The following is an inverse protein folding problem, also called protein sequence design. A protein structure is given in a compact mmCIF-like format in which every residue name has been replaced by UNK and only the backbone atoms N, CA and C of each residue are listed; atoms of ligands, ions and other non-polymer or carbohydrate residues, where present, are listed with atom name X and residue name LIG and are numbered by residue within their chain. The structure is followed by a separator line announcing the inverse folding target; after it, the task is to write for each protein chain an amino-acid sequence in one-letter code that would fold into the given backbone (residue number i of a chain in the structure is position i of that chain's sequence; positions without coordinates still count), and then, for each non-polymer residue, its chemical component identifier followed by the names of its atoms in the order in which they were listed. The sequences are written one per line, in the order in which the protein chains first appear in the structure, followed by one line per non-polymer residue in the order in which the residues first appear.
data_IF_813424996832
#
_entry.id   IF_813424996832
#
_cell.length_a   1.000
_cell.length_b   1.000
_cell.length_c   1.000
_cell.angle_alpha   90.00
_cell.angle_beta   90.00
_cell.angle_gamma   90.00
#
_symmetry.space_group_name_H-M   'P 1'
#
loop_
_entity.id
_entity.type
_entity.pdbx_description
1 polymer ?
#
# COMPACT_ATOMS: atom_id res chain seq x y z
N UNK A 1 8.80 37.19 11.05
CA UNK A 1 8.64 35.82 10.90
C UNK A 1 8.68 35.15 10.03
N UNK A 2 9.00 35.69 8.84
CA UNK A 2 8.97 34.90 7.15
C UNK A 2 10.27 34.83 6.88
N UNK A 3 11.54 35.20 7.08
CA UNK A 3 13.16 34.93 7.57
C UNK A 3 13.20 33.58 8.19
N UNK A 4 13.14 33.34 8.87
CA UNK A 4 13.70 31.68 9.53
C UNK A 4 13.10 30.79 8.92
N UNK A 5 11.79 30.61 7.67
CA UNK A 5 11.05 29.97 6.42
C UNK A 5 11.89 29.89 5.35
N UNK A 6 12.44 30.85 5.23
CA UNK A 6 13.72 31.21 4.13
C UNK A 6 14.46 30.58 4.52
N UNK A 7 15.19 30.90 5.37
CA UNK A 7 16.45 29.99 5.74
C UNK A 7 16.51 28.76 5.78
N UNK A 8 15.58 27.87 6.54
CA UNK A 8 15.14 26.60 6.56
C UNK A 8 15.13 25.45 4.65
N UNK A 9 14.40 26.63 4.54
CA UNK A 9 14.57 26.00 2.80
C UNK A 9 15.55 26.15 2.18
N UNK A 10 16.75 27.02 2.29
CA UNK A 10 17.94 27.51 1.48
C UNK A 10 18.56 26.55 2.37
N UNK A 11 18.53 25.74 3.01
CA UNK A 11 19.48 24.85 4.04
C UNK A 11 19.13 23.24 3.39
N UNK A 12 17.15 23.17 3.42
CA UNK A 12 17.15 22.06 2.64
C UNK A 12 17.72 21.85 1.01
N UNK A 13 17.51 23.03 0.67
CA UNK A 13 18.38 22.84 -1.26
C UNK A 13 19.64 22.67 -0.78
N UNK A 14 20.14 23.62 -0.27
CA UNK A 14 22.08 22.85 -0.31
C UNK A 14 22.58 21.80 0.26
N UNK A 15 21.81 20.82 1.10
CA UNK A 15 21.74 19.65 1.63
C UNK A 15 21.14 18.25 0.52
N UNK A 16 19.93 18.64 0.16
CA UNK A 16 19.73 17.84 -1.78
C UNK A 16 20.91 18.25 -2.52
N UNK A 17 21.30 19.08 -2.57
CA UNK A 17 22.35 19.09 -3.73
C UNK A 17 23.60 18.93 -3.36
N UNK A 18 24.30 19.06 -1.89
CA UNK A 18 25.01 18.35 -1.53
C UNK A 18 25.31 16.46 -1.43
N UNK A 19 24.00 16.20 -1.36
CA UNK A 19 23.30 14.57 -1.69
C UNK A 19 23.01 14.45 -2.89
N UNK A 20 23.90 15.36 -4.54
CA UNK A 20 24.01 14.84 -5.80
C UNK A 20 25.18 13.69 -6.11
N UNK A 21 24.70 12.81 -5.06
CA UNK A 21 25.61 10.64 -5.43
C UNK A 21 24.27 10.05 -5.96
N UNK A 22 24.38 9.66 -7.27
CA UNK A 22 23.44 9.12 -7.69
C UNK A 22 23.08 7.80 -6.83
N UNK A 23 21.78 7.04 -6.46
CA UNK A 23 21.77 6.21 -5.57
C UNK A 23 22.25 5.06 -6.04
N UNK A 24 23.67 4.25 -5.66
CA UNK A 24 24.11 3.42 -5.58
C UNK A 24 23.39 2.05 -6.40
N UNK A 25 22.21 1.94 -6.19
CA UNK A 25 21.24 0.59 -6.75
C UNK A 25 20.33 0.81 -8.02
N UNK A 26 20.65 2.08 -8.45
CA UNK A 26 20.00 2.52 -10.03
C UNK A 26 21.20 2.20 -10.83
N UNK A 27 20.55 0.66 -11.97
CA UNK A 27 21.35 0.12 -12.86
C UNK A 27 21.52 1.49 -13.82
N UNK A 28 23.13 1.07 -14.54
CA UNK A 28 23.60 2.67 -15.06
C UNK A 28 22.70 3.12 -16.35
N UNK A 29 21.67 2.15 -16.71
CA UNK A 29 21.19 2.12 -17.76
C UNK A 29 19.32 3.09 -18.43
N UNK A 30 18.92 3.18 -16.48
CA UNK A 30 18.02 4.18 -16.14
C UNK A 30 17.95 5.17 -16.26
N UNK A 31 19.37 5.99 -15.48
CA UNK A 31 18.91 7.32 -15.26
C UNK A 31 19.26 8.21 -16.93
N UNK A 32 20.55 7.50 -17.79
CA UNK A 32 20.75 7.72 -19.04
C UNK A 32 19.33 8.46 -19.72
N UNK A 33 18.00 7.26 -18.86
CA UNK A 33 17.29 7.60 -20.33
C UNK A 33 15.97 8.72 -19.74
N UNK A 34 16.28 9.16 -18.60
CA UNK A 34 15.32 9.94 -17.37
C UNK A 34 16.40 11.41 -18.21
N UNK A 35 17.47 11.47 -18.22
CA UNK A 35 18.64 12.62 -18.27
C UNK A 35 18.64 13.07 -19.83
N UNK A 36 17.79 11.81 -20.73
CA UNK A 36 18.02 11.91 -22.32
C UNK A 36 16.40 12.52 -22.72
N UNK A 37 15.27 12.33 -21.68
CA UNK A 37 14.49 12.67 -21.85
C UNK A 37 13.78 14.19 -21.13
N UNK A 38 14.41 14.50 -20.64
CA UNK A 38 14.77 15.98 -19.49
C UNK A 38 15.17 16.87 -20.54
N UNK A 39 16.70 16.52 -21.18
CA UNK A 39 17.49 17.60 -21.77
C UNK A 39 16.32 17.82 -23.46
N UNK A 40 16.23 16.56 -23.72
CA UNK A 40 15.22 16.53 -25.22
C UNK A 40 13.70 17.51 -24.90
N UNK A 41 13.11 17.65 -24.01
CA UNK A 41 12.01 19.13 -23.29
C UNK A 41 12.30 19.96 -23.09
N UNK A 42 13.94 20.18 -23.20
CA UNK A 42 14.37 21.56 -22.66
C UNK A 42 14.64 22.31 -23.95
N UNK A 43 15.28 21.66 -25.25
CA UNK A 43 15.62 22.46 -26.48
C UNK A 43 13.97 22.71 -26.83
N UNK A 44 13.34 22.56 -26.59
CA UNK A 44 11.73 22.75 -27.49
C UNK A 44 11.35 23.87 -26.74
N UNK A 45 11.89 24.86 -26.71
CA UNK A 45 11.25 26.44 -26.18
C UNK A 45 11.26 27.03 -27.65
N UNK A 46 10.21 27.44 -28.04
CA UNK A 46 9.92 28.37 -29.59
C UNK A 46 10.57 29.63 -29.41
N UNK A 47 11.33 29.23 -30.73
CA UNK A 47 11.50 31.22 -30.96
C UNK A 47 10.02 31.59 -31.58
N UNK A 48 10.04 32.73 -31.27
CA UNK A 48 8.77 33.94 -32.13
C UNK A 48 7.30 34.07 -31.16
N UNK A 49 7.85 34.91 -30.41
CA UNK A 49 6.24 35.52 -29.88
C UNK A 49 7.23 37.37 -29.34
N UNK A 50 7.15 37.89 -30.96
CA UNK A 50 6.86 39.14 -30.90
C UNK A 50 5.69 39.56 -31.57
N UNK A 51 4.70 40.56 -30.89
CA UNK A 51 3.96 41.80 -31.33
C UNK A 51 3.02 42.14 -30.10
N UNK A 52 3.22 43.16 -29.83
CA UNK A 52 2.32 43.53 -27.94
C UNK A 52 0.57 43.91 -29.00
N UNK A 53 -0.43 44.10 -27.81
CA UNK A 53 -1.75 44.74 -27.72
C UNK A 53 -1.79 45.36 -26.72
N UNK A 54 -1.97 46.53 -26.63
CA UNK A 54 -2.49 47.04 -25.05
C UNK A 54 -4.20 46.52 -24.66
N UNK A 55 -4.65 46.96 -23.47
CA UNK A 55 -5.45 47.13 -22.96
C UNK A 55 -6.94 46.74 -23.29
N UNK A 56 -7.68 45.32 -22.22
CA UNK A 56 -8.66 45.89 -21.66
C UNK A 56 -8.81 45.42 -20.21
N UNK A 57 -9.26 46.30 -19.37
CA UNK A 57 -9.37 46.34 -18.01
C UNK A 57 -10.58 44.88 -17.89
N UNK A 58 -10.10 43.95 -16.55
CA UNK A 58 -11.24 43.57 -15.49
C UNK A 58 -10.57 42.71 -14.45
N UNK A 59 -10.40 42.72 -13.48
CA UNK A 59 -10.66 42.32 -11.82
C UNK A 59 -10.23 40.99 -11.41
N UNK A 60 -10.25 40.81 -10.02
CA UNK A 60 -9.82 39.65 -9.41
C UNK A 60 -8.36 39.31 -9.77
N UNK A 61 -7.20 39.18 -9.18
CA UNK A 61 -6.99 39.28 -7.03
C UNK A 61 -7.65 37.50 -6.51
N UNK A 62 -6.33 36.83 -6.27
CA UNK A 62 -6.65 36.22 -5.02
C UNK A 62 -7.43 34.56 -5.46
N UNK A 63 -6.68 33.30 -5.32
CA UNK A 63 -7.34 32.19 -4.84
C UNK A 63 -6.27 31.05 -5.26
N UNK A 64 -4.91 31.63 -4.37
CA UNK A 64 -4.27 30.67 -3.96
C UNK A 64 -4.20 29.71 -3.28
N UNK A 65 -4.06 28.22 -2.91
CA UNK A 65 -4.05 27.75 -1.48
C UNK A 65 -4.60 27.51 -0.75
N UNK A 66 -6.04 26.36 -0.99
CA UNK A 66 -6.35 25.62 0.16
C UNK A 66 -6.83 24.32 0.06
N UNK A 67 -5.69 23.28 0.35
CA UNK A 67 -6.37 21.96 -0.13
C UNK A 67 -5.01 20.81 0.90
N UNK A 68 -4.18 21.30 1.38
CA UNK A 68 -3.48 20.46 1.78
C UNK A 68 -3.37 20.37 3.76
N UNK A 69 -4.53 20.93 3.84
CA UNK A 69 -4.77 21.21 5.52
C UNK A 69 -5.52 20.19 5.89
N UNK A 70 -6.58 18.83 5.19
CA UNK A 70 -7.38 18.42 5.30
C UNK A 70 -6.91 16.72 6.21
N UNK A 71 -5.74 16.19 5.83
CA UNK A 71 -4.83 15.16 5.89
C UNK A 71 -4.34 14.74 7.29
N UNK A 72 -4.46 16.12 8.67
CA UNK A 72 -3.40 15.91 9.74
C UNK A 72 -4.68 15.76 10.60
N UNK A 73 -5.86 16.81 10.83
CA UNK A 73 -6.89 16.49 11.42
C UNK A 73 -7.12 15.14 12.27
N UNK A 74 -7.49 13.95 11.55
CA UNK A 74 -7.89 12.83 11.79
C UNK A 74 -6.50 12.21 13.16
N UNK A 75 -5.47 12.48 12.83
CA UNK A 75 -4.82 11.41 13.82
C UNK A 75 -4.85 12.29 15.58
N UNK A 76 -5.64 13.53 15.78
CA UNK A 76 -5.20 14.08 16.83
C UNK A 76 -6.91 13.82 17.56
N UNK A 77 -7.90 13.19 17.17
CA UNK A 77 -9.07 12.82 17.92
C UNK A 77 -9.30 11.69 18.58
N UNK A 78 -8.31 10.96 18.40
CA UNK A 78 -8.49 9.64 19.38
C UNK A 78 -7.69 9.16 20.54
N UNK A 79 -6.77 10.31 20.62
CA UNK A 79 -6.67 10.12 22.34
C UNK A 79 -7.04 10.74 23.41
N UNK A 80 -8.44 10.90 23.79
CA UNK A 80 -8.99 11.37 24.80
C UNK A 80 -10.18 10.07 25.43
N UNK A 81 -9.61 8.86 24.90
CA UNK A 81 -10.88 8.23 25.72
C UNK A 81 -10.33 7.67 27.09
N UNK A 82 -11.56 8.45 27.85
CA UNK A 82 -11.22 8.59 29.61
C UNK A 82 -11.37 7.08 29.53
N UNK A 83 -10.37 6.48 30.82
CA UNK A 83 -10.66 4.51 31.51
C UNK A 83 -12.28 4.71 32.03
N UNK A 84 -12.28 3.24 31.84
CA UNK A 84 -13.56 2.99 32.43
C UNK A 84 -13.34 2.59 34.16
N UNK A 85 -14.18 3.54 35.17
CA UNK A 85 -13.92 3.27 36.39
C UNK A 85 -14.03 1.64 36.16
N UNK A 86 -13.14 1.16 37.06
CA UNK A 86 -12.94 -0.12 37.60
C UNK A 86 -14.11 0.03 38.79
N UNK A 87 -15.07 -0.49 39.20
CA UNK A 87 -15.94 -0.88 40.33
C UNK A 87 -15.44 -2.19 41.20
N UNK A 88 -15.24 -1.53 42.50
CA UNK A 88 -14.92 -2.43 43.11
C UNK A 88 -15.86 -4.09 43.24
N UNK A 89 -15.53 -4.72 42.91
CA UNK A 89 -16.24 -6.69 43.15
C UNK A 89 -16.05 -6.67 43.79
N UNK A 90 -17.02 -7.23 44.55
CA UNK A 90 -16.99 -8.21 46.07
C UNK A 90 -16.46 -9.41 46.32
N UNK A 91 -15.50 -9.67 47.00
CA UNK A 91 -14.93 -11.18 46.82
C UNK A 91 -15.79 -11.90 46.55
N UNK A 92 -15.00 -13.15 45.79
CA UNK A 92 -15.74 -14.52 45.55
C UNK A 92 -15.67 -15.12 46.98
N UNK A 93 -16.50 -15.79 47.36
CA UNK A 93 -16.73 -16.86 48.40
C UNK A 93 -16.47 -17.88 47.73
N UNK A 94 -15.28 -18.98 48.19
CA UNK A 94 -14.89 -20.07 47.73
C UNK A 94 -15.55 -20.90 47.75
N UNK A 95 -16.54 -21.70 46.82
CA UNK A 95 -17.41 -22.55 46.74
C UNK A 95 -16.46 -23.53 45.99
N UNK A 96 -15.90 -24.84 46.64
CA UNK A 96 -14.88 -25.89 46.36
C UNK A 96 -15.97 -26.55 45.07
N UNK A 97 -15.73 -26.50 43.74
CA UNK A 97 -17.01 -27.75 43.51
C UNK A 97 -16.01 -28.79 43.63
N UNK A 98 -17.07 -29.69 43.00
CA UNK A 98 -16.42 -31.14 43.20
C UNK A 98 -15.33 -31.50 41.39
N UNK A 99 -14.43 -32.19 41.96
CA UNK A 99 -13.81 -32.43 40.23
C UNK A 99 -14.63 -33.55 39.09
N UNK A 100 -14.76 -32.17 38.37
CA UNK A 100 -15.44 -32.63 36.71
C UNK A 100 -13.85 -32.91 36.26
N UNK A 101 -13.91 -34.08 36.11
CA UNK A 101 -13.72 -34.80 34.43
C UNK A 101 -13.60 -34.13 33.60
N UNK A 102 -12.87 -33.23 33.02
CA UNK A 102 -13.35 -32.13 32.32
C UNK A 102 -12.19 -33.08 31.09
N UNK A 103 -12.89 -34.28 30.45
CA UNK A 103 -12.33 -34.69 29.35
C UNK A 103 -12.01 -33.80 27.97
N UNK A 104 -10.82 -32.86 28.26
CA UNK A 104 -10.02 -32.02 27.49
C UNK A 104 -10.17 -32.73 25.81
N UNK A 105 -11.18 -32.47 25.59
CA UNK A 105 -11.87 -32.72 24.13
C UNK A 105 -11.04 -31.80 23.28
N UNK A 106 -9.73 -32.05 23.31
CA UNK A 106 -8.39 -31.24 22.10
C UNK A 106 -9.16 -31.31 21.33
N UNK A 107 -10.26 -30.19 20.70
CA UNK A 107 -10.69 -29.79 18.76
C UNK A 107 -9.72 -30.19 18.00
N UNK A 108 -9.68 -31.27 17.10
CA UNK A 108 -8.65 -31.15 16.39
C UNK A 108 -8.79 -29.35 15.60
N UNK A 109 -6.68 -29.20 15.58
CA UNK A 109 -6.68 -27.51 15.22
C UNK A 109 -6.50 -27.34 13.80
N UNK A 110 -8.01 -26.82 13.10
CA UNK A 110 -7.52 -26.65 11.41
C UNK A 110 -6.07 -27.34 11.21
N UNK A 111 -5.91 -27.69 10.15
CA UNK A 111 -4.81 -28.20 9.76
C UNK A 111 -4.69 -27.01 8.84
N UNK A 112 -3.83 -26.14 8.37
CA UNK A 112 -3.97 -25.17 7.11
C UNK A 112 -3.22 -25.66 6.18
N UNK A 113 -2.74 -27.46 6.18
CA UNK A 113 -2.26 -28.15 4.93
C UNK A 113 -3.06 -28.38 4.06
N UNK A 114 -2.69 -27.91 2.90
CA UNK A 114 -4.09 -28.06 1.49
C UNK A 114 -4.46 -26.83 1.27
N UNK A 115 -4.08 -26.14 2.38
CA UNK A 115 -5.77 -24.76 2.14
C UNK A 115 -5.22 -23.91 0.82
N UNK A 116 -4.03 -23.62 0.34
CA UNK A 116 -3.71 -22.98 -0.62
C UNK A 116 -3.92 -23.56 -2.01
N UNK A 117 -3.51 -25.32 -1.49
CA UNK A 117 -3.74 -26.00 -2.93
C UNK A 117 -5.09 -26.29 -3.46
N UNK A 118 -6.25 -26.27 -2.20
CA UNK A 118 -7.33 -26.17 -2.46
C UNK A 118 -7.84 -24.80 -2.67
N UNK A 119 -7.42 -23.23 -2.36
CA UNK A 119 -7.76 -22.43 -2.92
C UNK A 119 -7.01 -22.17 -4.42
N UNK A 120 -6.03 -22.71 -5.03
CA UNK A 120 -5.46 -22.72 -6.34
C UNK A 120 -6.63 -23.75 -7.07
N UNK A 121 -7.03 -24.88 -6.88
CA UNK A 121 -7.75 -25.11 -7.56
C UNK A 121 -9.84 -24.60 -7.49
N UNK A 122 -9.68 -24.22 -6.22
CA UNK A 122 -11.24 -23.14 -6.04
C UNK A 122 -11.00 -22.00 -7.37
N UNK A 123 -9.79 -21.69 -7.91
CA UNK A 123 -9.83 -20.02 -8.70
C UNK A 123 -10.30 -20.41 -10.03
N UNK A 124 -10.83 -21.40 -10.88
CA UNK A 124 -11.34 -21.47 -12.05
C UNK A 124 -12.87 -22.34 -11.99
N UNK A 125 -13.20 -22.55 -10.65
CA UNK A 125 -14.47 -22.64 -10.83
C UNK A 125 -15.28 -21.87 -9.66
N UNK A 126 -14.68 -21.19 -8.59
CA UNK A 126 -15.45 -19.85 -7.80
C UNK A 126 -14.28 -19.27 -7.15
N UNK A 127 -13.70 -18.34 -8.02
CA UNK A 127 -13.17 -17.02 -7.60
C UNK A 127 -13.09 -16.86 -6.00
N UNK A 128 -14.47 -16.58 -6.02
CA UNK A 128 -15.08 -15.85 -4.36
C UNK A 128 -14.43 -16.86 -3.73
N UNK A 129 -14.98 -17.98 -3.72
CA UNK A 129 -14.09 -19.51 -2.67
C UNK A 129 -13.06 -19.01 -2.35
N UNK A 130 -12.11 -19.44 -3.77
CA UNK A 130 -10.76 -18.93 -3.46
C UNK A 130 -10.00 -18.03 -2.40
N UNK A 131 -10.93 -17.15 -2.82
CA UNK A 131 -10.53 -15.91 -1.98
C UNK A 131 -10.44 -16.05 -0.53
N UNK A 132 -11.86 -16.36 -0.14
CA UNK A 132 -11.91 -16.74 0.77
C UNK A 132 -11.06 -17.70 1.71
N UNK A 133 -10.87 -18.61 1.10
CA UNK A 133 -9.47 -20.06 1.44
C UNK A 133 -8.07 -19.20 1.61
N UNK A 134 -7.48 -17.72 0.60
CA UNK A 134 -6.71 -17.18 0.81
C UNK A 134 -6.66 -16.63 2.07
N UNK A 135 -7.75 -16.07 2.07
CA UNK A 135 -7.94 -14.81 3.82
C UNK A 135 -7.80 -15.95 4.93
N UNK A 136 -8.24 -16.77 4.93
CA UNK A 136 -8.24 -17.86 6.22
C UNK A 136 -7.38 -18.25 6.38
N UNK A 137 -6.50 -18.51 5.37
CA UNK A 137 -4.77 -19.11 5.35
C UNK A 137 -4.26 -17.79 5.68
N UNK A 138 -4.30 -16.57 5.68
CA UNK A 138 -3.52 -15.81 6.01
C UNK A 138 -4.10 -15.45 7.72
N UNK A 139 -4.96 -15.86 8.29
CA UNK A 139 -5.65 -15.66 9.73
C UNK A 139 -4.73 -16.73 10.46
N UNK A 140 -4.92 -18.02 9.70
CA UNK A 140 -4.66 -19.33 10.53
C UNK A 140 -3.02 -19.59 10.38
N UNK A 141 -2.91 -18.90 9.62
CA UNK A 141 -1.20 -19.18 8.98
C UNK A 141 -0.03 -17.81 8.47
N UNK A 142 -0.34 -16.58 9.28
CA UNK A 142 0.14 -15.40 8.77
C UNK A 142 2.14 -15.48 8.01
N UNK A 143 2.40 -16.44 8.64
CA UNK A 143 3.70 -16.58 8.51
C UNK A 143 4.30 -17.81 7.79
N UNK A 144 3.10 -18.49 7.05
CA UNK A 144 3.46 -19.31 6.18
C UNK A 144 3.17 -19.21 4.72
N UNK A 145 4.59 -19.09 3.99
CA UNK A 145 4.29 -19.33 2.59
C UNK A 145 3.11 -17.51 2.05
N UNK A 146 3.72 -17.13 2.56
CA UNK A 146 3.08 -15.09 2.40
C UNK A 146 3.21 -15.25 0.51
N UNK A 147 4.26 -15.42 -0.39
CA UNK A 147 4.23 -14.79 -1.01
C UNK A 147 3.64 -15.89 -2.32
N UNK A 148 3.33 -17.39 -1.82
CA UNK A 148 2.51 -18.03 -2.40
C UNK A 148 0.41 -17.60 -2.59
N UNK A 149 0.74 -17.10 -1.12
CA UNK A 149 -0.65 -16.29 -0.64
C UNK A 149 -1.27 -15.35 -1.32
N UNK A 150 0.47 -14.41 -1.56
CA UNK A 150 -0.07 -13.04 -2.20
C UNK A 150 -0.06 -13.23 -3.87
N UNK A 151 0.36 -13.87 -4.57
CA UNK A 151 0.15 -14.59 -5.97
C UNK A 151 -1.02 -15.06 -6.30
N UNK A 152 -1.63 -16.01 -5.59
CA UNK A 152 -2.83 -16.62 -5.40
C UNK A 152 -3.92 -15.18 -5.28
N UNK A 153 -3.84 -14.16 -4.19
CA UNK A 153 -5.10 -13.25 -4.18
C UNK A 153 -4.56 -12.81 -5.35
N UNK A 154 -3.88 -12.11 -5.98
CA UNK A 154 -3.58 -11.59 -7.43
C UNK A 154 -4.42 -11.81 -8.53
N UNK A 155 -4.11 -13.35 -8.21
CA UNK A 155 -4.89 -14.39 -9.39
C UNK A 155 -6.67 -14.50 -9.29
N UNK A 156 -6.89 -14.60 -7.96
CA UNK A 156 -8.29 -14.83 -7.40
C UNK A 156 -9.06 -13.06 -7.74
N UNK A 157 -8.16 -12.08 -7.77
CA UNK A 157 -8.80 -10.47 -7.74
C UNK A 157 -8.75 -10.05 -9.41
N UNK A 158 -7.79 -10.98 -10.57
CA UNK A 158 -8.38 -11.03 -11.72
C UNK A 158 -9.28 -12.17 -12.19
N UNK A 159 -9.46 -12.81 -11.32
CA UNK A 159 -10.90 -13.68 -12.04
C UNK A 159 -12.04 -12.82 -11.77
N UNK A 160 -12.17 -12.45 -10.51
CA UNK A 160 -13.45 -11.89 -10.45
C UNK A 160 -13.88 -10.40 -10.95
N UNK A 161 -12.87 -10.28 -11.94
CA UNK A 161 -12.46 -8.84 -12.73
C UNK A 161 -12.20 -7.74 -11.81
N UNK A 162 -11.90 -8.01 -10.46
CA UNK A 162 -11.18 -7.27 -9.54
C UNK A 162 -9.91 -6.19 -10.12
N UNK A 163 -9.90 -5.95 -11.52
CA UNK A 163 -8.19 -5.53 -12.20
C UNK A 163 -7.92 -4.40 -11.48
N UNK A 164 -8.29 -3.37 -11.19
CA UNK A 164 -7.85 -2.18 -10.34
C UNK A 164 -6.91 -2.76 -8.84
N UNK A 165 -7.87 -3.43 -8.07
CA UNK A 165 -7.00 -4.24 -6.92
C UNK A 165 -6.23 -5.22 -7.15
N UNK A 166 -6.21 -5.71 -8.14
CA UNK A 166 -5.19 -6.83 -8.69
C UNK A 166 -4.11 -5.80 -9.21
N UNK A 167 -3.95 -5.20 -9.45
CA UNK A 167 -2.73 -4.25 -10.29
C UNK A 167 -2.03 -3.71 -9.56
N UNK A 168 -2.77 -3.27 -8.22
CA UNK A 168 -2.65 -2.74 -6.79
C UNK A 168 -1.53 -3.44 -6.25
N UNK A 169 -1.94 -4.43 -6.07
CA UNK A 169 -1.21 -5.73 -5.21
C UNK A 169 -0.11 -6.13 -5.99
N UNK A 170 -0.59 -6.40 -7.26
CA UNK A 170 0.87 -7.12 -8.11
C UNK A 170 1.83 -6.06 -7.65
N UNK A 171 1.31 -4.39 -8.11
CA UNK A 171 2.82 -3.95 -8.25
C UNK A 171 3.28 -3.70 -6.50
N UNK A 172 2.72 -3.64 -5.78
CA UNK A 172 3.23 -3.54 -4.21
C UNK A 172 3.83 -4.96 -4.57
N UNK A 173 3.46 -6.01 -4.72
CA UNK A 173 4.11 -7.63 -4.58
C UNK A 173 5.58 -7.49 -5.27
N UNK A 174 5.37 -6.94 -6.39
CA UNK A 174 6.67 -6.85 -7.52
C UNK A 174 7.51 -5.92 -7.18
N UNK A 175 7.55 -5.11 -5.81
CA UNK A 175 8.17 -4.34 -5.22
C UNK A 175 9.24 -5.40 -4.26
N UNK A 176 8.05 -5.80 -3.43
CA UNK A 176 8.69 -6.30 -2.46
C UNK A 176 9.50 -7.82 -2.80
N UNK A 177 8.96 -8.39 -3.82
CA UNK A 177 9.21 -10.32 -3.56
C UNK A 177 10.49 -10.08 -4.79
N UNK A 178 11.67 -10.53 -3.98
CA UNK A 178 12.63 -11.48 -4.66
C UNK A 178 12.78 -12.30 -5.58
N UNK A 179 11.63 -13.21 -5.41
CA UNK A 179 11.60 -14.53 -5.93
C UNK A 179 11.17 -14.79 -7.41
N UNK A 180 12.34 -15.12 -8.51
CA UNK A 180 11.73 -15.25 -9.79
C UNK A 180 10.79 -15.81 -10.05
N UNK A 181 10.52 -16.84 -9.77
CA UNK A 181 9.29 -17.97 -10.03
C UNK A 181 7.80 -16.82 -9.54
N UNK A 182 7.65 -16.81 -8.90
CA UNK A 182 6.29 -16.06 -8.20
C UNK A 182 6.42 -14.58 -8.77
N UNK A 183 7.28 -13.98 -9.54
CA UNK A 183 7.23 -12.46 -10.33
C UNK A 183 7.13 -13.08 -11.50
N UNK A 184 7.42 -14.18 -12.50
CA UNK A 184 7.32 -14.33 -13.53
C UNK A 184 5.66 -14.80 -13.74
N UNK A 185 5.31 -15.41 -12.69
CA UNK A 185 3.89 -15.77 -12.49
C UNK A 185 3.08 -14.60 -12.30
N UNK A 186 3.14 -13.97 -11.57
CA UNK A 186 2.69 -12.41 -11.19
C UNK A 186 2.39 -12.01 -12.53
N UNK A 187 3.27 -11.46 -13.57
CA UNK A 187 3.16 -10.48 -14.36
C UNK A 187 2.43 -11.87 -15.93
N UNK A 188 2.16 -12.76 -15.54
CA UNK A 188 1.21 -13.69 -16.77
C UNK A 188 -0.28 -13.62 -16.31
N UNK A 189 -0.55 -13.07 -14.64
CA UNK A 189 -1.70 -13.60 -14.35
C UNK A 189 -3.02 -12.55 -14.87
N UNK A 190 -2.58 -11.39 -15.14
CA UNK A 190 -3.51 -10.38 -15.67
C UNK A 190 -3.60 -10.11 -16.94
N UNK A 191 -2.92 -10.30 -18.13
CA UNK A 191 -2.69 -10.49 -19.18
C UNK A 191 -3.89 -11.10 -19.67
N UNK A 192 -4.65 -11.65 -19.63
CA UNK A 192 -6.23 -12.36 -20.33
C UNK A 192 -7.13 -11.70 -20.32
N UNK A 193 -7.29 -11.06 -19.06
CA UNK A 193 -8.82 -10.10 -18.54
C UNK A 193 -8.61 -9.27 -19.40
N UNK A 194 -8.98 -9.47 -21.06
CA UNK A 194 -9.48 -7.84 -21.69
C UNK A 194 -10.96 -7.68 -21.86
N UNK A 195 -10.99 -6.29 -21.38
CA UNK A 195 -12.64 -5.88 -21.37
C UNK A 195 -13.67 -6.53 -22.43
#
# INVERSE_FOLDING_TARGET
MDDELSERARKLVELAMAQDLPPVSVVEDSWGMVVSRVTADTERAPASVADPRPARRGALRIGFAVAVVAAIAVVAGLALRPPPVVAPVPAPVRATPPPLDVAETTAPKPSTAGMLDDAEAAVAISPARALELVDRHAELAPTSEPERRMVLRIEVLCALDRAEEARAEATAFLAESRAEPWRARVRASCTGAAP
#
